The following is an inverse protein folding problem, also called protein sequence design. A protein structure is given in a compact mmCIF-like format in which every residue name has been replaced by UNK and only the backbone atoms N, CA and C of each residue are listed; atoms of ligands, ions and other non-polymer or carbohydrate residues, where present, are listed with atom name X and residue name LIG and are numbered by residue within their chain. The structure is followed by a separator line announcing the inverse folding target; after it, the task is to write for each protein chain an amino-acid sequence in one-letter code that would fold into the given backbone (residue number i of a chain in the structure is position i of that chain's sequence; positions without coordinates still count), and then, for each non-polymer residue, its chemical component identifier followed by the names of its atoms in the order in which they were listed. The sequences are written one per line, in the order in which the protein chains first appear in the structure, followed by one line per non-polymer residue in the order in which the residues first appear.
data_IF_332599966649
#
_entry.id   IF_332599966649
#
_cell.length_a   1.000
_cell.length_b   1.000
_cell.length_c   1.000
_cell.angle_alpha   90.00
_cell.angle_beta   90.00
_cell.angle_gamma   90.00
#
_symmetry.space_group_name_H-M   'P 1'
#
loop_
_entity.id
_entity.type
_entity.pdbx_description
1 polymer ?
#
# COMPACT_ATOMS: atom_id res chain seq x y z
N UNK A 1 -18.37 -2.26 -6.47
CA UNK A 1 -17.70 -0.97 -7.61
C UNK A 1 -17.18 0.10 -6.13
N UNK A 2 -16.24 0.19 -6.18
CA UNK A 2 -15.34 1.07 -5.33
C UNK A 2 -16.04 2.67 -5.69
N UNK A 3 -16.82 3.42 -5.19
CA UNK A 3 -17.56 5.25 -5.51
C UNK A 3 -15.97 6.24 -5.34
N UNK A 4 -15.45 7.16 -5.70
CA UNK A 4 -14.51 7.32 -5.58
C UNK A 4 -14.75 8.72 -4.72
N UNK A 5 -15.99 9.22 -4.59
CA UNK A 5 -16.20 10.24 -3.33
C UNK A 5 -16.15 9.80 -2.10
N UNK A 6 -16.01 8.37 -1.80
CA UNK A 6 -15.92 7.77 -0.43
C UNK A 6 -14.24 7.94 0.07
N UNK A 7 -13.43 8.06 -1.22
CA UNK A 7 -12.53 7.71 -0.68
C UNK A 7 -11.23 8.57 0.32
N UNK A 8 -11.58 10.01 -0.08
CA UNK A 8 -11.13 11.31 0.53
C UNK A 8 -12.13 11.67 1.57
N UNK A 9 -13.02 11.08 1.90
CA UNK A 9 -13.88 11.66 2.96
C UNK A 9 -13.32 11.21 4.94
N UNK A 10 -12.33 12.38 5.51
CA UNK A 10 -12.05 12.34 6.88
C UNK A 10 -13.46 11.88 7.71
N UNK A 11 -13.61 11.14 8.23
CA UNK A 11 -14.70 10.83 9.36
C UNK A 11 -14.87 12.22 10.51
N UNK A 12 -15.93 12.99 9.98
CA UNK A 12 -16.47 14.08 10.71
C UNK A 12 -16.63 14.00 12.10
N UNK A 13 -17.51 12.70 12.21
CA UNK A 13 -18.32 12.51 13.01
C UNK A 13 -18.53 10.78 12.86
N UNK A 14 -18.41 10.18 13.97
CA UNK A 14 -18.76 9.18 14.65
C UNK A 14 -19.72 8.27 14.35
N UNK A 15 -20.47 8.41 13.24
CA UNK A 15 -21.09 7.44 13.20
C UNK A 15 -21.99 7.37 11.62
N UNK A 16 -20.94 7.92 10.34
CA UNK A 16 -21.59 7.68 9.09
C UNK A 16 -21.30 6.07 8.45
N UNK A 17 -22.04 5.30 8.50
CA UNK A 17 -22.31 3.62 8.85
C UNK A 17 -21.64 2.97 7.36
N UNK A 18 -21.05 3.70 6.68
CA UNK A 18 -20.27 3.18 5.67
C UNK A 18 -18.60 2.77 5.75
N UNK A 19 -17.78 3.31 6.44
CA UNK A 19 -16.46 3.55 6.52
C UNK A 19 -16.44 2.87 8.30
N UNK A 20 -15.71 1.21 8.37
CA UNK A 20 -14.57 1.19 9.95
C UNK A 20 -13.97 2.34 9.99
N UNK A 21 -14.50 2.60 11.43
CA UNK A 21 -13.21 3.89 12.04
C UNK A 21 -11.84 2.79 12.10
N UNK A 22 -11.78 1.44 12.64
CA UNK A 22 -10.63 0.53 12.27
C UNK A 22 -9.93 0.87 10.94
N UNK A 23 -10.07 1.52 9.77
CA UNK A 23 -9.34 1.41 8.55
C UNK A 23 -8.60 2.78 8.70
N UNK A 24 -9.06 3.65 9.60
CA UNK A 24 -8.34 4.97 9.45
C UNK A 24 -6.66 4.36 10.12
N UNK A 25 -5.65 5.67 9.54
CA UNK A 25 -4.64 6.19 10.08
C UNK A 25 -4.42 7.56 10.58
N UNK A 26 -4.03 7.36 12.05
CA UNK A 26 -4.28 8.60 12.47
C UNK A 26 -3.31 9.20 12.21
N UNK A 27 -1.58 8.75 12.69
CA UNK A 27 -0.48 8.76 12.72
C UNK A 27 0.93 7.73 12.16
N UNK A 28 1.74 8.55 11.97
CA UNK A 28 3.10 7.38 11.51
C UNK A 28 3.44 6.07 12.50
N UNK A 29 2.94 6.74 14.06
CA UNK A 29 3.40 5.86 15.25
C UNK A 29 2.27 4.18 14.88
N UNK A 30 0.81 4.67 14.52
CA UNK A 30 0.06 3.56 14.31
C UNK A 30 0.72 2.70 13.37
N UNK A 31 1.26 2.91 11.80
CA UNK A 31 1.73 2.49 11.02
C UNK A 31 2.99 1.76 11.68
N UNK A 32 4.02 2.15 12.02
CA UNK A 32 5.13 1.18 12.96
C UNK A 32 4.61 0.20 13.82
N UNK A 33 3.62 0.34 14.57
CA UNK A 33 3.28 -0.10 15.59
C UNK A 33 2.08 -1.31 15.10
N UNK A 34 1.29 -1.18 14.19
CA UNK A 34 0.38 -2.35 13.70
C UNK A 34 0.28 -2.61 12.07
N UNK A 35 1.26 -2.42 11.41
CA UNK A 35 1.26 -2.61 10.37
C UNK A 35 1.18 -4.34 9.93
N UNK A 36 1.81 -5.03 10.71
CA UNK A 36 1.66 -6.60 10.69
C UNK A 36 0.44 -6.82 11.23
N UNK A 37 0.11 -6.78 12.16
CA UNK A 37 -1.16 -7.00 12.44
C UNK A 37 -2.39 -6.38 10.86
N UNK A 38 -2.30 -5.73 10.50
CA UNK A 38 -3.27 -4.81 9.91
C UNK A 38 -3.17 -5.20 8.40
N UNK A 39 -2.01 -5.64 7.95
CA UNK A 39 -1.34 -5.84 6.51
C UNK A 39 -1.56 -7.54 6.74
N UNK A 40 -1.22 -8.26 7.33
CA UNK A 40 -1.66 -9.41 8.22
C UNK A 40 -0.40 -10.10 6.82
N UNK A 41 -1.08 -11.08 5.52
CA UNK A 41 -0.88 -12.16 5.40
C UNK A 41 0.29 -11.59 3.52
N UNK A 42 -0.36 -10.25 3.50
CA UNK A 42 0.68 -9.21 2.61
C UNK A 42 2.01 -8.93 2.77
N UNK A 43 2.03 -9.18 4.19
CA UNK A 43 3.67 -9.47 4.79
C UNK A 43 4.95 -10.42 4.65
N UNK A 44 3.90 -11.56 3.93
CA UNK A 44 4.40 -13.00 3.66
C UNK A 44 5.32 -12.19 1.69
N UNK A 45 4.90 -11.41 1.04
CA UNK A 45 4.95 -11.04 -0.27
C UNK A 45 5.99 -9.75 0.21
N UNK A 46 6.41 -9.25 1.27
CA UNK A 46 7.33 -7.62 0.97
C UNK A 46 8.05 -7.74 2.55
N UNK A 47 9.52 -7.38 2.53
CA UNK A 47 10.10 -7.20 3.40
C UNK A 47 9.96 -5.68 3.86
N UNK A 48 10.05 -5.15 5.16
CA UNK A 48 9.80 -4.59 5.89
C UNK A 48 10.90 -4.16 6.64
N UNK A 49 11.28 -2.65 6.85
CA UNK A 49 12.35 -1.59 7.16
C UNK A 49 11.56 -0.52 8.17
N UNK A 50 12.30 -0.48 9.45
CA UNK A 50 11.50 0.25 10.33
C UNK A 50 12.15 1.37 10.71
N UNK A 51 12.28 2.66 10.03
CA UNK A 51 13.32 3.65 10.71
C UNK A 51 12.55 4.62 11.41
N UNK A 52 13.17 5.58 12.03
CA UNK A 52 12.45 6.68 13.13
C UNK A 52 11.35 7.53 12.21
N UNK A 53 11.65 8.13 11.11
CA UNK A 53 11.11 9.05 10.39
C UNK A 53 10.24 8.12 8.80
N UNK A 54 10.67 6.71 8.94
CA UNK A 54 10.14 6.27 7.17
C UNK A 54 10.24 4.86 7.75
N UNK A 55 8.87 4.36 7.59
CA UNK A 55 8.27 2.88 7.02
C UNK A 55 8.34 2.35 5.53
N UNK A 56 9.05 1.37 5.37
CA UNK A 56 9.73 1.20 4.08
C UNK A 56 9.39 -0.42 3.77
N UNK A 57 8.58 -0.78 2.76
CA UNK A 57 8.04 -1.98 2.36
C UNK A 57 8.81 -2.34 0.98
N UNK A 58 9.51 -3.18 0.72
CA UNK A 58 9.96 -3.57 -0.77
C UNK A 58 10.32 -4.64 -0.80
N UNK A 59 10.46 -5.18 -2.47
CA UNK A 59 10.94 -6.32 -2.59
C UNK A 59 12.22 -6.17 -3.71
N UNK A 60 12.98 -7.19 -3.19
CA UNK A 60 14.69 -7.25 -4.04
C UNK A 60 14.05 -8.48 -5.39
N UNK A 61 14.55 -7.83 -6.71
CA UNK A 61 14.76 -8.62 -7.92
C UNK A 61 15.80 -9.68 -7.58
N UNK A 62 15.18 -10.79 -7.85
CA UNK A 62 16.26 -12.03 -7.60
C UNK A 62 17.36 -12.38 -8.69
N UNK A 63 16.93 -11.69 -9.87
CA UNK A 63 17.57 -12.08 -10.83
C UNK A 63 18.89 -10.76 -11.42
N UNK A 64 18.53 -9.96 -10.80
CA UNK A 64 19.14 -8.71 -10.98
C UNK A 64 19.72 -8.27 -9.61
N UNK A 65 21.01 -8.55 -9.01
CA UNK A 65 21.63 -8.84 -7.84
C UNK A 65 21.49 -7.26 -7.06
N UNK A 66 20.72 -7.11 -5.91
CA UNK A 66 20.54 -5.54 -5.69
C UNK A 66 20.01 -4.81 -6.49
N UNK A 67 19.07 -5.03 -6.99
CA UNK A 67 18.04 -3.74 -7.67
C UNK A 67 16.95 -3.97 -6.67
N UNK A 68 15.92 -2.96 -6.39
CA UNK A 68 14.96 -3.15 -5.60
C UNK A 68 13.81 -3.47 -6.95
N UNK A 69 12.80 -4.05 -7.05
CA UNK A 69 11.65 -4.31 -7.70
C UNK A 69 10.74 -3.67 -7.74
N UNK A 70 10.60 -3.23 -6.71
CA UNK A 70 9.40 -2.40 -6.42
C UNK A 70 9.82 -1.75 -5.19
N UNK A 71 9.44 -0.61 -4.38
CA UNK A 71 8.67 -0.37 -3.04
C UNK A 71 8.02 0.70 -2.78
N UNK A 72 7.74 0.77 -2.03
CA UNK A 72 6.81 1.66 -0.91
C UNK A 72 7.14 2.38 0.24
N UNK A 73 7.32 3.78 0.02
CA UNK A 73 7.53 4.43 1.56
C UNK A 73 7.19 5.23 2.15
N UNK A 74 6.67 5.38 3.32
CA UNK A 74 6.08 6.47 4.30
C UNK A 74 6.49 6.89 4.90
N UNK A 75 6.59 8.45 4.73
CA UNK A 75 7.59 8.88 5.68
C UNK A 75 6.73 9.44 7.27
N UNK A 76 6.88 10.20 8.33
CA UNK A 76 6.53 10.24 9.08
C UNK A 76 5.32 11.69 9.17
N UNK A 77 5.30 12.19 8.03
CA UNK A 77 4.53 13.25 7.16
C UNK A 77 3.29 12.24 6.86
N UNK A 78 3.35 11.32 6.94
CA UNK A 78 2.31 10.39 6.17
C UNK A 78 2.40 9.96 4.61
N UNK A 79 3.59 11.17 3.95
CA UNK A 79 3.70 10.98 2.27
C UNK A 79 4.24 9.89 2.12
N UNK A 80 3.69 9.23 0.93
CA UNK A 80 4.01 7.97 0.39
C UNK A 80 4.83 7.95 -1.10
N UNK A 81 5.73 7.48 -0.98
CA UNK A 81 6.99 7.38 -2.20
C UNK A 81 6.91 5.96 -2.57
N UNK A 82 6.55 5.40 -4.22
CA UNK A 82 5.69 4.30 -4.49
C UNK A 82 6.84 4.61 -5.83
N UNK A 83 7.73 3.38 -5.50
CA UNK A 83 8.62 3.30 -6.45
C UNK A 83 8.84 1.57 -7.26
N UNK A 84 8.64 1.65 -8.80
CA UNK A 84 8.71 0.28 -9.32
C UNK A 84 9.92 0.43 -10.47
N UNK A 85 10.44 -0.42 -10.58
CA UNK A 85 11.92 -0.81 -11.62
C UNK A 85 12.36 0.42 -11.55
N UNK A 86 12.84 0.90 -10.36
CA UNK A 86 13.75 1.88 -10.27
C UNK A 86 13.47 2.93 -10.53
N UNK A 87 11.78 3.45 -10.91
CA UNK A 87 11.24 4.17 -11.33
C UNK A 87 10.28 4.89 -10.81
N UNK A 88 10.25 6.28 -9.69
CA UNK A 88 9.28 7.14 -9.24
C UNK A 88 7.99 6.83 -9.67
N UNK A 89 7.11 6.15 -9.28
CA UNK A 89 5.25 6.91 -9.93
C UNK A 89 5.13 8.21 -9.78
N UNK A 90 4.30 7.98 -10.71
CA UNK A 90 3.48 10.05 -10.59
C UNK A 90 2.39 9.61 -9.80
N UNK A 91 2.17 10.53 -9.33
CA UNK A 91 0.81 10.27 -8.23
C UNK A 91 -0.74 10.31 -9.00
N UNK A 92 -0.47 10.79 -10.28
CA UNK A 92 -1.71 10.32 -10.99
C UNK A 92 -1.69 9.60 -11.19
N UNK A 93 -0.79 8.36 -11.65
CA UNK A 93 -0.97 7.21 -11.79
C UNK A 93 -1.40 6.14 -10.87
N UNK A 94 -1.38 6.44 -9.31
CA UNK A 94 -1.58 6.04 -8.26
C UNK A 94 -3.22 6.99 -7.82
N UNK A 95 -3.54 7.09 -8.29
CA UNK A 95 -5.38 7.87 -7.92
C UNK A 95 -6.33 6.81 -8.14
N UNK A 96 -6.30 5.45 -8.57
CA UNK A 96 -6.79 4.41 -8.03
C UNK A 96 -6.85 3.90 -6.75
N UNK A 97 -5.54 4.17 -6.20
CA UNK A 97 -5.70 3.85 -4.51
C UNK A 97 -5.29 4.89 -3.26
N UNK A 98 -4.53 5.93 -4.01
CA UNK A 98 -4.58 6.81 -2.86
C UNK A 98 -5.13 8.23 -3.67
N UNK A 99 -5.38 9.38 -2.65
CA UNK A 99 -5.35 10.81 -3.41
C UNK A 99 -4.24 11.65 -3.99
N UNK A 100 -4.63 12.25 -5.13
CA UNK A 100 -3.06 12.60 -5.69
C UNK A 100 -2.17 13.46 -4.54
N UNK A 101 -2.14 13.72 -3.25
CA UNK A 101 -1.59 14.67 -3.00
C UNK A 101 -0.62 13.65 -2.12
N UNK A 102 -0.79 12.30 -2.25
CA UNK A 102 0.00 11.06 -1.88
C UNK A 102 -0.15 10.72 -0.57
N UNK A 103 -0.71 11.35 0.46
CA UNK A 103 -1.17 11.28 1.84
C UNK A 103 -1.83 10.00 2.17
N UNK A 104 -1.22 9.08 3.20
CA UNK A 104 -1.83 8.33 3.53
C UNK A 104 -2.85 8.27 4.39
N UNK A 105 -3.94 7.67 4.53
CA UNK A 105 -5.08 8.03 5.51
C UNK A 105 -6.01 6.62 5.91
N UNK A 106 -5.26 5.83 5.31
CA UNK A 106 -6.11 4.58 5.76
C UNK A 106 -5.52 3.37 5.75
N UNK A 107 -5.41 2.35 6.42
CA UNK A 107 -5.40 0.98 5.80
C UNK A 107 -5.43 0.50 4.75
N UNK A 108 -7.04 0.15 3.93
CA UNK A 108 -7.28 -0.23 2.70
C UNK A 108 -6.49 0.56 1.34
N UNK A 109 -5.91 1.90 1.52
CA UNK A 109 -5.16 2.51 0.69
C UNK A 109 -3.70 1.53 1.20
N UNK A 110 -3.20 1.34 2.01
CA UNK A 110 -1.95 0.45 1.40
C UNK A 110 -1.81 -0.68 1.31
N UNK A 111 -3.09 -1.29 1.99
CA UNK A 111 -3.48 -2.65 1.32
C UNK A 111 -3.61 -2.64 0.03
N UNK A 112 -4.41 -1.23 -0.51
CA UNK A 112 -4.45 -1.53 -2.24
C UNK A 112 -2.93 -2.17 -2.57
N UNK A 113 -2.11 -0.87 -2.35
CA UNK A 113 -0.77 -0.64 -3.18
C UNK A 113 0.15 -1.98 -3.01
N UNK A 114 0.12 -2.41 -1.90
CA UNK A 114 1.01 -3.81 -1.82
C UNK A 114 0.43 -5.03 -1.98
N UNK A 115 -1.14 -5.52 -2.26
CA UNK A 115 -1.80 -6.27 -3.21
C UNK A 115 -1.41 -6.11 -4.62
N UNK A 116 -1.57 -4.83 -5.06
CA UNK A 116 -1.49 -4.61 -6.75
C UNK A 116 -0.18 -5.07 -6.98
N UNK A 117 1.03 -4.43 -6.41
CA UNK A 117 2.43 -4.26 -6.58
C UNK A 117 3.16 -5.62 -5.99
N UNK A 118 2.59 -6.22 -5.02
CA UNK A 118 2.92 -7.33 -4.22
C UNK A 118 2.86 -8.71 -4.34
N UNK A 119 1.27 -8.70 -4.74
CA UNK A 119 1.00 -10.21 -5.41
C UNK A 119 0.22 -10.68 -6.71
N UNK A 120 -0.10 -9.02 -7.66
CA UNK A 120 -1.04 -8.92 -8.75
C UNK A 120 0.59 -9.17 -9.77
N UNK A 121 0.92 -7.69 -9.21
CA UNK A 121 2.65 -8.35 -10.36
C UNK A 121 4.09 -9.32 -10.20
N UNK A 122 3.01 -9.58 -8.89
CA UNK A 122 3.94 -11.09 -8.44
C UNK A 122 3.45 -12.66 -9.61
N UNK A 123 1.98 -12.33 -10.29
CA UNK A 123 1.57 -12.95 -11.34
C UNK A 123 1.42 -12.79 -12.65
N UNK A 124 2.86 -11.98 -12.71
CA UNK A 124 2.68 -12.38 -14.27
C UNK A 124 3.54 -13.92 -14.95
N UNK A 125 3.19 -14.17 -15.32
CA UNK A 125 3.15 -15.13 -16.49
C UNK A 125 4.33 -16.13 -16.61
N UNK A 126 4.13 -17.70 -15.31
CA UNK A 126 4.04 -19.50 -16.37
C UNK A 126 3.12 -19.76 -16.74
N UNK A 127 3.06 -19.69 -17.85
CA UNK A 127 1.39 -20.24 -18.60
C UNK A 127 0.25 -20.11 -18.46
N UNK A 128 -0.40 -19.33 -18.81
CA UNK A 128 -2.11 -20.28 -18.94
C UNK A 128 -3.05 -20.13 -17.74
N UNK A 129 -4.42 -19.03 -18.08
CA UNK A 129 -5.24 -18.49 -17.40
C UNK A 129 -5.33 -18.64 -16.25
N UNK A 130 -6.30 -17.46 -15.02
CA UNK A 130 -6.17 -18.02 -14.00
C UNK A 130 -6.93 -18.70 -14.04
N UNK A 131 -6.82 -19.50 -12.78
CA UNK A 131 -8.15 -20.73 -12.63
C UNK A 131 -8.46 -20.30 -11.22
N UNK A 132 -9.83 -20.01 -10.92
CA UNK A 132 -10.60 -19.43 -9.79
C UNK A 132 -11.06 -20.71 -9.62
N UNK A 133 -10.66 -21.32 -8.20
CA UNK A 133 -10.57 -22.13 -7.30
C UNK A 133 -11.42 -22.02 -6.44
N UNK A 134 -12.78 -22.21 -6.17
CA UNK A 134 -14.15 -21.86 -5.41
C UNK A 134 -13.55 -22.86 -4.21
#
# INVERSE_FOLDING_TARGET
MFHLQDRDEYPLTVGCTKMKIDDFIFNFWEIKAYYAEKLGYLMDYWQVQLSIREVFFYKLNTEDVGKIKGSIKIKDTMHLEVVLSGRTMDAFDLTWAVPPTLLITRWSQLKMLLYEFGVVDGRKMEDGLPTILL
#
